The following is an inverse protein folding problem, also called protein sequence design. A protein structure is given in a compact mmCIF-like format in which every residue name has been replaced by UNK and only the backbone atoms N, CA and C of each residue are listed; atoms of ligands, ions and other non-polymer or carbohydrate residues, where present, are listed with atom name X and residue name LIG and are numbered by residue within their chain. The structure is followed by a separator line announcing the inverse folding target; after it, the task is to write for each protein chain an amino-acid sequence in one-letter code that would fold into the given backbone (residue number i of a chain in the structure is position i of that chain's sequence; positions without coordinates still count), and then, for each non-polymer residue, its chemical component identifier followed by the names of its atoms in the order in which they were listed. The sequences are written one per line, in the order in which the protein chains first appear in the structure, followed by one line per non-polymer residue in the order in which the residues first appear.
data_IF_419276726874
#
_entry.id   IF_419276726874
#
_cell.length_a   1.000
_cell.length_b   1.000
_cell.length_c   1.000
_cell.angle_alpha   90.00
_cell.angle_beta   90.00
_cell.angle_gamma   90.00
#
_symmetry.space_group_name_H-M   'P 1'
#
loop_
_entity.id
_entity.type
_entity.pdbx_description
1 polymer ?
#
# COMPACT_ATOMS: atom_id res chain seq x y z
N UNK A 1 11.16 -15.71 -9.16
CA UNK A 1 9.57 -15.92 -8.55
C UNK A 1 8.51 -14.34 -8.76
N UNK A 2 8.16 -14.67 -9.37
CA UNK A 2 6.41 -13.69 -10.23
C UNK A 2 5.76 -13.00 -8.76
N UNK A 3 6.01 -11.80 -8.08
CA UNK A 3 5.07 -10.85 -7.53
C UNK A 3 3.78 -11.12 -8.24
N UNK A 4 2.58 -12.02 -7.22
CA UNK A 4 1.67 -11.84 -7.67
C UNK A 4 0.91 -10.69 -7.11
N UNK A 5 0.54 -9.81 -8.16
CA UNK A 5 -0.30 -8.42 -8.07
C UNK A 5 -1.27 -9.05 -7.47
N UNK A 6 -1.84 -9.65 -6.73
CA UNK A 6 -3.33 -10.18 -6.17
C UNK A 6 -3.98 -8.81 -5.25
N UNK A 7 -4.39 -7.83 -6.06
CA UNK A 7 -4.91 -6.41 -5.61
C UNK A 7 -5.64 -5.95 -6.66
N UNK A 8 -7.30 -6.23 -6.96
CA UNK A 8 -8.20 -6.08 -8.00
C UNK A 8 -8.18 -4.94 -8.25
N UNK A 9 -7.10 -4.07 -8.76
CA UNK A 9 -7.23 -3.00 -9.89
C UNK A 9 -8.20 -2.40 -9.97
N UNK A 10 -9.06 -3.22 -10.57
CA UNK A 10 -10.55 -2.61 -10.98
C UNK A 10 -11.16 -2.22 -9.66
N UNK A 11 -11.66 -2.90 -8.43
CA UNK A 11 -12.05 -2.13 -7.12
C UNK A 11 -11.07 -0.75 -6.62
N UNK A 12 -10.23 -0.76 -7.29
CA UNK A 12 -9.29 0.53 -6.41
C UNK A 12 -9.88 1.98 -7.23
N UNK A 13 -10.26 1.69 -8.54
CA UNK A 13 -10.79 2.70 -9.17
C UNK A 13 -12.18 3.05 -9.37
N UNK A 14 -12.87 2.25 -8.92
CA UNK A 14 -14.38 2.17 -8.87
C UNK A 14 -14.95 3.07 -7.69
N UNK A 15 -15.52 3.90 -8.14
CA UNK A 15 -16.33 4.94 -7.23
C UNK A 15 -17.14 4.13 -6.26
N UNK A 16 -17.67 4.92 -4.93
CA UNK A 16 -18.72 4.48 -3.90
C UNK A 16 -19.70 4.11 -4.52
N UNK A 17 -20.95 3.49 -4.10
CA UNK A 17 -22.30 3.05 -4.56
C UNK A 17 -22.71 4.22 -5.10
N UNK A 18 -22.28 4.80 -3.70
CA UNK A 18 -23.64 6.21 -3.11
C UNK A 18 -23.24 7.35 -4.33
N UNK A 19 -22.09 7.58 -4.83
CA UNK A 19 -21.29 8.21 -5.87
C UNK A 19 -21.88 7.66 -7.28
N UNK A 20 -22.19 6.57 -7.38
CA UNK A 20 -22.86 5.97 -8.46
C UNK A 20 -24.36 6.23 -8.80
N UNK A 21 -25.12 5.98 -7.20
CA UNK A 21 -26.73 6.29 -7.35
C UNK A 21 -26.38 8.02 -8.03
N UNK A 22 -25.66 8.64 -6.90
CA UNK A 22 -25.79 10.19 -7.11
C UNK A 22 -25.73 10.35 -8.49
N UNK A 23 -24.97 9.77 -9.24
CA UNK A 23 -24.67 10.15 -10.88
C UNK A 23 -26.15 9.52 -11.69
N UNK A 24 -26.71 8.44 -11.31
CA UNK A 24 -27.76 8.47 -11.83
C UNK A 24 -29.04 9.26 -11.70
N UNK A 25 -29.06 9.66 -10.48
CA UNK A 25 -29.67 10.64 -10.48
C UNK A 25 -29.85 12.15 -10.96
N UNK A 26 -28.18 12.35 -10.80
CA UNK A 26 -28.23 13.97 -12.10
C UNK A 26 -28.60 13.19 -13.04
N UNK A 27 -28.05 12.08 -13.52
CA UNK A 27 -28.93 12.07 -15.23
C UNK A 27 -30.20 11.73 -15.50
N UNK A 28 -30.92 11.51 -14.61
CA UNK A 28 -32.53 11.82 -14.86
C UNK A 28 -33.14 12.48 -14.25
N UNK A 29 -31.94 13.90 -14.11
CA UNK A 29 -32.49 15.51 -14.25
C UNK A 29 -32.99 15.94 -15.55
N UNK A 30 -34.20 17.00 -15.51
CA UNK A 30 -34.29 17.56 -16.56
C UNK A 30 -33.84 19.17 -16.11
N UNK A 31 -33.22 20.03 -16.91
CA UNK A 31 -33.18 22.05 -16.75
C UNK A 31 -31.68 22.02 -16.66
N UNK A 32 -31.62 23.55 -16.93
CA UNK A 32 -30.19 24.27 -16.84
C UNK A 32 -29.52 23.67 -15.66
N UNK A 33 -29.84 23.58 -14.77
CA UNK A 33 -29.25 22.93 -13.37
C UNK A 33 -28.02 22.21 -13.29
N UNK A 34 -28.54 21.49 -13.92
CA UNK A 34 -28.04 19.38 -14.36
C UNK A 34 -26.34 19.97 -14.99
N UNK A 35 -26.03 21.31 -15.54
CA UNK A 35 -24.97 20.93 -16.15
C UNK A 35 -23.80 21.11 -15.02
N UNK A 36 -24.00 22.28 -14.13
CA UNK A 36 -23.40 22.76 -12.60
C UNK A 36 -23.21 21.12 -12.44
N UNK A 37 -24.50 20.75 -11.38
CA UNK A 37 -24.20 19.72 -10.72
C UNK A 37 -23.64 18.32 -11.35
N UNK A 38 -23.33 18.34 -12.61
CA UNK A 38 -22.72 17.15 -13.48
C UNK A 38 -21.27 17.63 -13.33
N UNK A 39 -20.53 19.20 -13.48
CA UNK A 39 -19.41 19.64 -13.12
C UNK A 39 -19.06 19.57 -11.77
N UNK A 40 -19.98 19.16 -11.07
CA UNK A 40 -19.56 19.62 -9.55
C UNK A 40 -18.80 17.83 -8.59
N UNK A 41 -20.29 17.04 -9.64
CA UNK A 41 -20.00 15.75 -9.15
C UNK A 41 -18.48 15.19 -9.66
N UNK A 42 -18.37 15.59 -11.44
CA UNK A 42 -16.85 15.17 -11.70
C UNK A 42 -16.03 15.23 -10.75
N UNK A 43 -16.00 17.08 -10.22
CA UNK A 43 -14.93 17.20 -9.31
C UNK A 43 -14.69 16.14 -8.18
N UNK A 44 -15.88 16.06 -7.54
CA UNK A 44 -15.89 15.20 -6.30
C UNK A 44 -15.59 13.31 -6.69
N UNK A 45 -15.92 12.87 -8.01
CA UNK A 45 -15.44 11.80 -8.40
C UNK A 45 -13.67 11.63 -8.59
N UNK A 46 -13.37 12.77 -9.39
CA UNK A 46 -11.89 12.61 -9.45
C UNK A 46 -10.93 13.02 -7.89
N UNK A 47 -11.49 13.81 -7.16
CA UNK A 47 -11.14 13.88 -6.05
C UNK A 47 -11.13 12.39 -5.09
N UNK A 48 -11.97 11.98 -4.87
CA UNK A 48 -11.94 10.44 -4.37
C UNK A 48 -11.36 9.94 -5.06
N UNK A 49 -11.08 9.33 -6.28
CA UNK A 49 -10.37 8.35 -6.97
C UNK A 49 -9.54 8.99 -7.22
N UNK A 50 -8.07 10.03 -7.00
CA UNK A 50 -7.06 10.21 -6.95
C UNK A 50 -6.86 10.03 -5.32
N UNK A 51 -7.84 10.11 -4.06
CA UNK A 51 -7.42 10.00 -2.59
C UNK A 51 -7.22 8.54 -2.90
N UNK A 52 -7.97 7.67 -3.62
CA UNK A 52 -8.22 6.64 -3.45
C UNK A 52 -6.78 5.92 -3.63
N UNK A 53 -6.01 6.46 -5.11
CA UNK A 53 -4.92 5.67 -5.62
C UNK A 53 -3.71 6.34 -4.57
N UNK A 54 -3.90 7.09 -3.98
CA UNK A 54 -2.73 7.83 -3.10
C UNK A 54 -2.24 6.65 -1.92
N UNK A 55 -3.77 6.43 -1.60
CA UNK A 55 -3.60 5.31 -0.29
C UNK A 55 -3.36 4.38 -0.38
N UNK A 56 -3.88 3.90 -1.45
CA UNK A 56 -3.33 2.56 -1.99
C UNK A 56 -1.80 2.48 -2.40
N UNK A 57 -1.19 3.42 -3.13
CA UNK A 57 0.57 3.85 -3.27
C UNK A 57 0.98 3.63 -2.10
N UNK A 58 0.51 3.91 -0.66
CA UNK A 58 0.88 4.42 0.66
C UNK A 58 0.90 3.36 1.69
N UNK A 59 -0.23 2.20 0.78
CA UNK A 59 -0.21 0.90 1.36
C UNK A 59 0.79 -0.05 1.35
N UNK A 60 1.25 -0.28 -0.28
CA UNK A 60 1.50 -0.60 -1.10
C UNK A 60 3.21 -0.65 -0.46
N UNK A 61 3.26 1.00 -0.30
CA UNK A 61 4.50 1.46 -0.01
C UNK A 61 4.96 0.69 1.57
N UNK A 62 3.88 1.07 2.00
CA UNK A 62 4.32 0.29 4.18
C UNK A 62 4.58 -0.92 4.19
N UNK A 63 3.45 -1.54 3.02
CA UNK A 63 3.51 -3.28 2.95
C UNK A 63 4.74 -3.10 2.43
N UNK A 64 5.63 -3.37 1.83
CA UNK A 64 7.14 -3.20 1.11
C UNK A 64 7.97 -2.86 2.28
N UNK A 65 7.58 -1.76 3.17
CA UNK A 65 8.56 -1.31 3.92
C UNK A 65 8.27 -2.59 5.21
N UNK A 66 7.25 -2.98 5.61
CA UNK A 66 7.47 -4.03 6.72
C UNK A 66 8.17 -4.88 6.13
N UNK A 67 8.27 -5.81 5.17
CA UNK A 67 8.94 -6.90 4.56
C UNK A 67 10.11 -6.28 4.50
N UNK A 68 10.67 -5.51 4.36
CA UNK A 68 12.08 -5.03 4.43
C UNK A 68 12.72 -5.01 6.12
N UNK A 69 11.73 -4.25 6.77
CA UNK A 69 12.14 -4.44 8.14
C UNK A 69 12.55 -5.53 8.59
N UNK A 70 11.09 -6.46 8.37
CA UNK A 70 11.76 -8.52 8.60
C UNK A 70 13.23 -9.01 7.93
N UNK A 71 13.29 -8.71 7.11
CA UNK A 71 14.83 -9.08 6.23
C UNK A 71 16.05 -8.54 7.19
N UNK A 72 15.71 -6.97 7.52
CA UNK A 72 16.71 -6.25 7.84
C UNK A 72 16.83 -7.45 9.64
N UNK A 73 16.20 -7.33 10.40
CA UNK A 73 16.12 -8.11 11.34
C UNK A 73 16.50 -9.55 11.22
N UNK A 74 16.19 -10.03 10.39
CA UNK A 74 16.95 -11.41 10.17
C UNK A 74 18.13 -11.46 9.35
N UNK A 75 18.57 -10.70 8.71
CA UNK A 75 20.06 -10.43 8.27
C UNK A 75 20.95 -9.81 9.98
N UNK A 76 20.57 -9.16 10.46
CA UNK A 76 20.94 -8.54 11.75
C UNK A 76 21.13 -10.08 12.73
N UNK A 77 19.93 -10.90 13.18
CA UNK A 77 20.06 -12.13 14.05
C UNK A 77 21.41 -12.96 12.95
N UNK A 78 21.03 -13.16 12.03
CA UNK A 78 22.23 -14.03 11.61
C UNK A 78 23.64 -13.59 11.60
N UNK A 79 23.96 -12.30 10.97
CA UNK A 79 24.97 -11.56 11.83
C UNK A 79 25.63 -11.72 13.22
N UNK A 80 24.95 -11.29 14.16
CA UNK A 80 24.92 -11.65 15.52
C UNK A 80 25.46 -12.95 15.78
N UNK A 81 24.69 -13.93 15.47
CA UNK A 81 25.02 -15.51 15.91
C UNK A 81 26.33 -15.52 14.98
N UNK A 82 26.67 -15.52 13.78
CA UNK A 82 28.02 -15.61 13.60
C UNK A 82 29.11 -15.17 14.53
N UNK A 83 28.98 -13.76 14.85
CA UNK A 83 29.54 -12.90 15.68
C UNK A 83 29.94 -13.70 17.02
N UNK A 84 28.75 -14.24 17.66
CA UNK A 84 28.97 -15.00 18.80
C UNK A 84 29.73 -16.13 18.84
N UNK A 85 29.25 -17.03 17.69
CA UNK A 85 30.59 -18.29 17.35
C UNK A 85 31.73 -17.84 17.02
N UNK A 86 31.98 -17.08 16.15
CA UNK A 86 33.37 -16.21 16.48
C UNK A 86 34.08 -16.19 17.55
N UNK A 87 33.82 -15.29 18.37
CA UNK A 87 33.81 -14.73 19.28
C UNK A 87 34.29 -16.44 20.24
N UNK A 88 33.54 -16.87 20.70
CA UNK A 88 32.89 -18.38 21.11
C UNK A 88 34.92 -19.52 21.42
N UNK A 89 35.20 -19.18 19.54
CA UNK A 89 35.66 -19.76 19.35
C UNK A 89 37.48 -19.22 19.15
N UNK A 90 37.39 -18.20 19.26
CA UNK A 90 38.39 -17.59 19.80
C UNK A 90 39.01 -17.33 21.48
N UNK A 91 37.87 -17.56 21.67
CA UNK A 91 37.99 -17.68 23.49
C UNK A 91 38.55 -19.00 23.85
N UNK A 92 38.10 -19.84 23.18
CA UNK A 92 38.53 -21.16 23.26
C UNK A 92 39.99 -21.80 23.19
N UNK A 93 40.18 -20.91 21.94
CA UNK A 93 41.99 -20.59 21.30
C UNK A 93 42.72 -19.94 22.63
N UNK A 94 42.07 -18.98 23.31
CA UNK A 94 42.77 -18.32 24.15
C UNK A 94 43.10 -18.89 25.75
N UNK A 95 41.77 -19.64 25.71
CA UNK A 95 42.09 -20.86 26.84
C UNK A 95 43.13 -22.00 27.01
N UNK A 96 42.93 -22.73 25.71
CA UNK A 96 44.11 -23.66 25.55
C UNK A 96 45.59 -23.66 25.62
N UNK A 97 45.90 -22.69 26.02
CA UNK A 97 47.21 -22.75 26.56
C UNK A 97 47.63 -22.77 28.43
#
# INVERSE_FOLDING_TARGET
MTVQKRFNDTEAEALPVEMLELGRLIDSMKGPERENLVLAFNRVSDSIQRRRRILNLVQEALSQLRLDVKYLMFDLETTRRERDQLQSQLEEEDTGF
#
